data_IF_646259347104
#
_entry.id   IF_646259347104
#
_cell.length_a   1.000
_cell.length_b   1.000
_cell.length_c   1.000
_cell.angle_alpha   90.00
_cell.angle_beta   90.00
_cell.angle_gamma   90.00
#
_symmetry.space_group_name_H-M   'P 1'
#
loop_
_entity.id
_entity.type
_entity.pdbx_description
1 polymer ?
#
# COMPACT_ATOMS: atom_id res chain seq x y z
N UNK A 1 -18.51 -11.92 -15.34
CA UNK A 1 -18.67 -10.70 -14.38
C UNK A 1 -17.62 -10.57 -14.04
N UNK A 2 -16.47 -9.55 -14.92
CA UNK A 2 -15.07 -8.75 -13.98
C UNK A 2 -15.95 -7.82 -12.78
N UNK A 3 -15.82 -8.53 -11.91
CA UNK A 3 -16.03 -7.21 -10.39
C UNK A 3 -15.18 -6.48 -10.66
N UNK A 4 -15.77 -5.46 -11.18
CA UNK A 4 -14.65 -3.75 -11.41
C UNK A 4 -14.42 -3.79 -9.60
N UNK A 5 -13.68 -3.92 -9.24
CA UNK A 5 -13.12 -3.71 -7.64
C UNK A 5 -13.33 -2.24 -7.60
N UNK A 6 -14.26 -1.24 -7.42
CA UNK A 6 -14.38 -0.03 -7.42
C UNK A 6 -13.14 0.28 -6.40
N UNK A 7 -12.65 1.73 -6.51
CA UNK A 7 -11.80 2.11 -5.83
C UNK A 7 -12.25 2.63 -4.31
N UNK A 8 -13.40 2.15 -4.22
CA UNK A 8 -14.34 1.53 -2.87
C UNK A 8 -13.92 0.85 -1.68
N UNK A 9 -13.43 -0.02 -2.86
CA UNK A 9 -13.19 -1.06 -1.65
C UNK A 9 -11.70 -1.62 -1.40
N UNK A 10 -10.88 -0.48 -2.02
CA UNK A 10 -9.54 -0.57 -1.51
C UNK A 10 -8.84 -0.68 -0.56
N UNK A 11 -9.77 0.37 0.39
CA UNK A 11 -9.37 0.24 1.97
C UNK A 11 -9.35 -0.70 2.69
N UNK A 12 -10.59 -1.70 2.12
CA UNK A 12 -11.23 -2.93 2.97
C UNK A 12 -10.12 -4.25 2.81
N UNK A 13 -9.89 -3.93 1.09
CA UNK A 13 -8.56 -5.03 0.95
C UNK A 13 -7.76 -4.78 1.76
N UNK A 14 -7.28 -3.41 1.43
CA UNK A 14 -5.57 -3.14 2.46
C UNK A 14 -5.94 -3.76 3.46
N UNK A 15 -6.81 -3.03 4.61
CA UNK A 15 -7.06 -3.72 5.65
C UNK A 15 -6.61 -5.25 5.61
N UNK A 16 -7.54 -5.68 4.96
CA UNK A 16 -7.42 -6.94 5.09
C UNK A 16 -6.37 -7.81 4.96
N UNK A 17 -5.16 -7.09 3.95
CA UNK A 17 -4.14 -7.70 4.05
C UNK A 17 -3.09 -7.17 5.25
N UNK A 18 -3.61 -6.36 6.30
CA UNK A 18 -2.81 -5.72 7.72
C UNK A 18 -2.58 -7.03 8.00
N UNK A 19 -3.86 -8.28 8.13
CA UNK A 19 -3.19 -9.80 9.21
C UNK A 19 -1.93 -10.62 8.29
N UNK A 20 -1.90 -10.12 7.12
CA UNK A 20 -0.38 -10.64 6.52
C UNK A 20 0.46 -10.19 6.86
N UNK A 21 0.62 -8.46 7.80
CA UNK A 21 1.77 -7.94 8.11
C UNK A 21 2.80 -8.61 8.71
N UNK A 22 3.71 -9.09 8.54
CA UNK A 22 4.78 -9.89 9.87
C UNK A 22 4.69 -8.82 10.94
N UNK A 23 4.78 -10.02 11.89
CA UNK A 23 5.02 -9.79 13.61
C UNK A 23 6.60 -9.00 13.00
N UNK A 24 7.46 -9.21 12.33
CA UNK A 24 8.80 -9.09 12.48
C UNK A 24 9.32 -7.59 11.66
N UNK A 25 7.84 -6.78 10.91
CA UNK A 25 8.31 -5.99 10.09
C UNK A 25 8.19 -5.20 11.25
N UNK A 26 9.79 -3.81 10.29
CA UNK A 26 10.55 -2.68 11.25
C UNK A 26 9.32 -1.32 11.33
N UNK A 27 8.14 -1.66 10.65
CA UNK A 27 7.14 -0.72 10.34
C UNK A 27 6.00 -1.37 10.73
N UNK A 28 5.20 -0.29 11.32
CA UNK A 28 4.03 -0.50 11.12
C UNK A 28 2.89 -0.90 10.26
N UNK A 29 1.96 -1.70 10.02
CA UNK A 29 1.36 -1.41 8.75
C UNK A 29 0.82 -0.20 8.50
N UNK A 30 1.08 0.50 7.14
CA UNK A 30 0.02 1.50 6.38
C UNK A 30 -1.11 1.41 6.38
N UNK A 31 -2.19 2.28 6.67
CA UNK A 31 -3.38 2.47 6.92
C UNK A 31 -3.84 2.98 5.85
N UNK A 32 -4.80 3.06 4.63
CA UNK A 32 -5.10 3.44 3.49
C UNK A 32 -5.21 5.44 3.99
N UNK A 33 -5.83 5.10 5.27
CA UNK A 33 -6.70 6.94 4.92
C UNK A 33 -5.76 7.22 6.63
N UNK A 34 -4.42 6.09 7.02
CA UNK A 34 -3.47 6.86 7.81
C UNK A 34 -2.94 7.85 7.25
N UNK A 35 -1.68 8.12 8.34
CA UNK A 35 -0.78 9.22 8.01
C UNK A 35 0.32 8.68 6.83
N UNK A 36 0.42 9.88 5.96
CA UNK A 36 1.40 9.82 4.88
C UNK A 36 2.48 8.98 4.56
N UNK A 37 3.30 9.85 6.24
CA UNK A 37 4.78 9.74 6.59
C UNK A 37 4.92 8.32 6.88
N UNK A 38 3.64 7.36 7.06
CA UNK A 38 3.81 5.89 7.67
C UNK A 38 4.19 5.25 6.58
N UNK A 39 3.69 5.65 5.68
CA UNK A 39 3.54 4.92 3.65
C UNK A 39 4.89 5.62 3.35
N UNK A 40 5.35 6.44 3.59
CA UNK A 40 6.67 6.89 3.35
C UNK A 40 7.99 5.91 4.01
N UNK A 41 7.89 6.15 5.40
CA UNK A 41 8.36 5.20 5.93
C UNK A 41 8.27 3.84 6.05
N UNK A 42 7.08 3.24 5.80
CA UNK A 42 7.21 1.60 5.01
C UNK A 42 7.90 1.88 4.00
N UNK A 43 7.72 2.07 3.21
CA UNK A 43 8.48 1.91 1.32
C UNK A 43 10.14 2.27 1.58
N UNK A 44 10.11 3.28 2.35
CA UNK A 44 11.92 3.26 2.91
C UNK A 44 12.59 2.00 3.60
N UNK A 45 11.61 1.33 3.97
CA UNK A 45 12.41 0.57 5.32
C UNK A 45 12.05 -0.48 5.00
N UNK A 46 11.03 -1.33 4.39
CA UNK A 46 10.36 -2.45 3.20
C UNK A 46 9.58 -2.46 2.27
N UNK A 47 10.06 -1.70 1.09
CA UNK A 47 9.51 -1.60 -0.24
C UNK A 47 9.13 -2.43 -0.66
N UNK A 48 9.95 -4.19 -0.41
CA UNK A 48 9.78 -5.20 -0.93
C UNK A 48 7.80 -5.79 -0.27
N UNK A 49 8.07 -5.42 0.53
CA UNK A 49 7.07 -6.31 1.59
C UNK A 49 5.92 -5.26 1.18
N UNK A 50 5.73 -4.10 1.50
CA UNK A 50 4.81 -2.90 0.92
C UNK A 50 4.83 -3.04 -1.26
N UNK A 51 5.41 -3.79 -1.53
CA UNK A 51 5.41 -4.12 -2.67
C UNK A 51 4.25 -5.38 -3.28
N UNK A 52 4.47 -6.63 -2.46
CA UNK A 52 4.12 -7.77 -2.13
C UNK A 52 2.74 -7.38 -1.81
N UNK A 53 2.32 -6.52 -1.21
CA UNK A 53 0.88 -5.71 -0.45
C UNK A 53 0.08 -5.52 -1.80
N UNK A 54 0.90 -4.54 -2.16
CA UNK A 54 0.15 -3.45 -3.35
C UNK A 54 -0.13 -4.42 -4.87
N UNK A 55 0.70 -5.24 -5.00
CA UNK A 55 0.39 -6.45 -6.08
C UNK A 55 -0.40 -7.24 -6.42
N UNK A 56 -1.36 -6.99 -5.21
CA UNK A 56 -2.42 -7.99 -4.93
C UNK A 56 -3.67 -7.20 -5.36
N UNK A 57 -3.70 -6.02 -5.62
CA UNK A 57 -4.35 -4.69 -6.20
C UNK A 57 -4.84 -5.46 -7.91
N UNK A 58 -5.67 -5.04 -8.29
CA UNK A 58 -6.36 -4.83 -9.77
C UNK A 58 -5.37 -3.85 -10.14
N UNK A 59 -5.46 -2.68 -9.98
CA UNK A 59 -4.65 -1.85 -10.11
C UNK A 59 -3.31 -0.69 -9.09
N UNK A 60 -2.52 -1.38 -9.05
CA UNK A 60 -0.99 -1.12 -7.89
C UNK A 60 -0.98 0.25 -8.47
N UNK A 61 -1.50 0.72 -9.66
CA UNK A 61 -0.85 2.11 -10.09
C UNK A 61 -1.57 3.48 -9.66
N UNK A 62 -3.00 3.14 -9.77
CA UNK A 62 -3.47 3.85 -9.39
C UNK A 62 -3.97 4.15 -7.46
N UNK A 63 -3.70 2.51 -6.80
CA UNK A 63 -3.75 2.50 -5.70
C UNK A 63 -2.34 3.72 -5.19
N UNK A 64 -1.16 3.32 -5.82
CA UNK A 64 -0.30 4.35 -5.38
C UNK A 64 -0.26 5.65 -5.81
N UNK A 65 -1.29 5.77 -6.33
CA UNK A 65 -1.79 7.00 -6.82
C UNK A 65 -2.42 7.87 -5.71
N UNK A 66 -3.39 7.41 -5.52
CA UNK A 66 -4.47 7.42 -4.45
C UNK A 66 -3.50 7.91 -3.18
N UNK A 67 -2.36 7.38 -2.81
CA UNK A 67 -1.82 7.64 -1.74
C UNK A 67 -0.79 8.99 -1.68
N UNK A 68 -0.72 9.66 -2.99
CA UNK A 68 -0.22 10.81 -3.44
C UNK A 68 1.12 10.54 -3.85
N UNK A 69 1.84 11.03 -5.02
CA UNK A 69 2.56 11.03 -5.62
C UNK A 69 4.05 11.38 -5.08
N UNK A 70 3.85 11.90 -3.53
CA UNK A 70 5.35 11.79 -2.91
C UNK A 70 5.43 10.37 -2.32
N UNK A 71 4.55 9.67 -1.93
CA UNK A 71 5.06 7.88 -1.92
C UNK A 71 5.45 7.09 -2.69
N UNK A 72 4.73 7.74 -4.51
CA UNK A 72 5.12 7.13 -5.53
C UNK A 72 6.68 7.59 -5.79
N UNK A 73 6.80 9.28 -5.86
CA UNK A 73 8.18 9.67 -6.22
C UNK A 73 9.11 8.58 -5.63
N UNK A 74 8.72 8.72 -4.14
CA UNK A 74 10.03 7.70 -3.27
C UNK A 74 10.37 6.05 -3.32
N UNK A 75 8.98 5.53 -3.86
CA UNK A 75 9.19 4.59 -4.08
C UNK A 75 9.63 3.83 -5.33
N UNK A 76 9.75 4.77 -6.52
CA UNK A 76 10.32 4.81 -7.71
C UNK A 76 11.45 5.25 -7.92
N UNK A 77 12.00 6.09 -7.03
CA UNK A 77 13.31 6.76 -7.34
C UNK A 77 14.63 5.87 -6.37
N UNK A 78 13.90 4.37 -6.59
CA UNK A 78 15.21 3.59 -5.78
C UNK A 78 15.78 2.75 -7.14
#
# INVERSE_FOLDING_TARGET
>A
MEERMDTDDWPDLWQALGVEWPVTASTPYPLVYGNPEAWLKTAQVEPELLLHHVRRFVFPVELLASLGDHVLGMWTAQ
#
